data_IF_897645776564
#
_entry.id   IF_897645776564
#
_cell.length_a   1.000
_cell.length_b   1.000
_cell.length_c   1.000
_cell.angle_alpha   90.00
_cell.angle_beta   90.00
_cell.angle_gamma   90.00
#
_symmetry.space_group_name_H-M   'P 1'
#
loop_
_entity.id
_entity.type
_entity.pdbx_description
1 polymer ?
#
# COMPACT_ATOMS: atom_id res chain seq x y z
N UNK A 1 19.96 14.79 29.61
CA UNK A 1 20.46 15.43 28.71
C UNK A 1 20.58 14.89 27.66
N UNK A 2 19.32 14.43 26.82
CA UNK A 2 19.35 13.76 25.21
C UNK A 2 20.76 13.51 24.52
N UNK A 3 21.18 13.25 24.02
CA UNK A 3 22.12 13.62 22.94
C UNK A 3 21.23 13.14 21.90
N UNK A 4 21.21 14.46 21.11
CA UNK A 4 20.55 14.28 19.27
C UNK A 4 21.84 13.77 18.58
N UNK A 5 21.31 12.70 18.38
CA UNK A 5 21.85 12.02 17.06
C UNK A 5 22.16 12.76 16.12
N UNK A 6 23.65 13.19 15.43
CA UNK A 6 23.89 13.95 14.51
C UNK A 6 23.90 12.58 13.32
N UNK A 7 23.37 13.29 11.80
CA UNK A 7 23.43 13.06 10.44
C UNK A 7 24.62 12.08 10.20
N UNK A 8 25.62 12.99 11.37
CA UNK A 8 26.84 12.12 10.70
C UNK A 8 27.40 10.43 11.50
N UNK A 9 26.54 10.94 12.84
CA UNK A 9 26.73 9.83 13.97
C UNK A 9 25.54 8.46 13.20
N UNK A 10 24.40 8.93 13.16
CA UNK A 10 23.39 7.53 12.39
C UNK A 10 24.57 7.05 11.00
N UNK A 11 25.21 7.86 10.46
CA UNK A 11 25.97 7.42 8.93
C UNK A 11 27.15 6.97 9.01
N UNK A 12 27.90 6.35 10.80
CA UNK A 12 28.84 6.37 11.43
C UNK A 12 28.31 5.09 11.70
N UNK A 13 27.31 4.56 12.30
CA UNK A 13 26.81 3.11 12.57
C UNK A 13 26.95 2.16 11.48
N UNK A 14 26.29 2.95 10.40
CA UNK A 14 25.94 2.28 8.96
C UNK A 14 28.00 1.52 8.76
N UNK A 15 28.72 2.11 8.99
CA UNK A 15 30.06 1.40 8.56
C UNK A 15 30.58 0.87 9.50
N UNK A 16 30.41 0.53 10.71
CA UNK A 16 30.81 -0.27 11.30
C UNK A 16 29.95 -1.97 11.41
N UNK A 17 28.75 -2.08 10.80
CA UNK A 17 27.80 -3.34 10.69
C UNK A 17 28.53 -4.58 9.93
N UNK A 18 29.38 -3.78 8.66
CA UNK A 18 30.24 -4.15 7.53
C UNK A 18 31.47 -5.12 8.08
N UNK A 19 32.17 -5.08 8.81
CA UNK A 19 33.29 -5.18 9.30
C UNK A 19 33.36 -6.39 11.10
N UNK A 20 33.06 -7.45 10.29
CA UNK A 20 32.90 -8.73 11.32
C UNK A 20 32.48 -9.96 11.30
N UNK A 21 32.88 -11.02 10.95
CA UNK A 21 32.80 -12.09 10.59
C UNK A 21 33.48 -12.95 9.40
N UNK A 22 34.57 -12.86 9.68
CA UNK A 22 35.84 -13.71 8.98
C UNK A 22 36.21 -14.74 10.22
N UNK A 23 36.31 -16.28 9.71
CA UNK A 23 36.78 -17.15 10.50
C UNK A 23 36.15 -18.46 10.78
N UNK A 24 35.80 -19.09 9.97
CA UNK A 24 36.15 -20.81 10.59
C UNK A 24 34.88 -21.74 10.12
N UNK A 25 35.20 -22.29 9.25
CA UNK A 25 36.23 -23.69 8.90
C UNK A 25 35.61 -24.66 8.72
N UNK A 26 36.01 -24.93 7.27
CA UNK A 26 35.60 -26.30 6.59
C UNK A 26 35.07 -27.84 7.38
N UNK A 27 33.73 -28.08 6.80
CA UNK A 27 34.05 -29.75 6.22
C UNK A 27 32.83 -30.08 5.59
N UNK A 28 33.57 -30.89 4.58
CA UNK A 28 32.47 -31.40 3.21
C UNK A 28 31.75 -32.50 3.86
N UNK A 29 30.40 -32.46 3.31
CA UNK A 29 29.95 -33.94 3.00
C UNK A 29 29.20 -33.44 1.60
N UNK A 30 28.42 -34.34 0.56
CA UNK A 30 28.50 -34.51 -0.87
C UNK A 30 27.19 -35.32 -0.22
N UNK A 31 25.92 -34.81 -0.92
CA UNK A 31 24.95 -35.29 -1.37
C UNK A 31 23.79 -35.11 -2.48
N UNK A 32 23.97 -35.39 -3.56
CA UNK A 32 23.30 -34.86 -4.45
C UNK A 32 21.25 -35.60 -4.43
N UNK A 33 20.58 -34.58 -4.49
CA UNK A 33 19.04 -35.19 -5.12
C UNK A 33 18.24 -33.48 -6.07
N UNK A 34 18.11 -33.53 -6.82
CA UNK A 34 17.14 -32.48 -7.94
C UNK A 34 15.87 -32.89 -7.22
N UNK A 35 15.64 -31.33 -7.01
CA UNK A 35 14.34 -30.92 -7.02
C UNK A 35 14.33 -29.10 -6.69
N UNK A 36 13.56 -29.38 -7.83
CA UNK A 36 12.32 -27.70 -7.63
C UNK A 36 13.62 -26.16 -7.47
N UNK A 37 13.96 -25.51 -8.05
CA UNK A 37 14.20 -23.94 -7.55
C UNK A 37 12.94 -23.25 -7.00
N UNK A 38 12.47 -22.80 -6.46
CA UNK A 38 11.72 -21.53 -5.80
C UNK A 38 12.58 -20.66 -4.79
N UNK A 39 12.93 -19.32 -5.85
CA UNK A 39 13.51 -18.55 -5.56
C UNK A 39 12.91 -17.97 -4.50
N UNK A 40 14.03 -18.54 -2.92
CA UNK A 40 14.32 -17.80 -1.77
C UNK A 40 14.50 -16.03 -1.96
N UNK A 41 14.37 -15.08 -1.68
CA UNK A 41 14.98 -13.89 -1.33
C UNK A 41 15.95 -14.65 -0.64
N UNK A 42 16.83 -13.85 -0.64
CA UNK A 42 18.28 -13.07 0.57
C UNK A 42 17.80 -13.11 2.06
N UNK A 43 17.72 -14.41 2.89
CA UNK A 43 17.46 -14.09 4.37
C UNK A 43 18.31 -12.85 4.82
N UNK A 44 17.37 -11.55 5.03
CA UNK A 44 17.29 -10.39 6.21
C UNK A 44 16.73 -10.95 6.91
N UNK A 45 17.88 -11.10 8.51
CA UNK A 45 17.29 -11.97 9.49
C UNK A 45 16.02 -11.05 10.06
N UNK A 46 14.96 -11.81 9.54
CA UNK A 46 13.56 -11.08 10.00
C UNK A 46 13.37 -11.43 11.57
N UNK A 47 13.23 -10.68 11.96
CA UNK A 47 12.24 -9.71 13.11
C UNK A 47 11.56 -10.86 13.58
N UNK A 48 11.83 -12.24 14.47
CA UNK A 48 10.39 -12.90 14.27
C UNK A 48 9.41 -12.89 15.34
N UNK A 49 8.38 -12.11 14.68
CA UNK A 49 7.23 -12.06 15.23
C UNK A 49 6.69 -13.08 16.12
N UNK A 50 5.62 -13.23 16.94
CA UNK A 50 5.13 -14.05 17.38
C UNK A 50 3.52 -14.26 17.37
N UNK A 51 2.49 -15.29 17.14
CA UNK A 51 1.70 -15.23 16.32
C UNK A 51 0.64 -15.16 17.88
N UNK A 52 -0.19 -14.33 17.49
CA UNK A 52 -1.19 -13.68 18.59
C UNK A 52 -1.49 -15.02 19.26
N UNK A 53 -2.04 -15.21 20.29
CA UNK A 53 -2.78 -16.56 21.18
C UNK A 53 -3.66 -16.55 20.57
N UNK A 54 -4.56 -17.88 20.59
CA UNK A 54 -5.82 -18.74 20.36
C UNK A 54 -6.77 -17.31 20.87
N UNK A 55 -7.69 -17.18 20.24
CA UNK A 55 -9.07 -16.44 21.27
C UNK A 55 -8.86 -14.51 21.51
N UNK A 56 -7.66 -14.31 21.16
CA UNK A 56 -6.79 -13.04 21.34
C UNK A 56 -7.63 -11.98 20.12
N UNK A 57 -8.12 -11.04 20.67
CA UNK A 57 -8.43 -9.89 19.35
C UNK A 57 -7.73 -8.70 19.19
N UNK A 58 -7.96 -7.96 18.06
CA UNK A 58 -7.28 -6.66 17.72
C UNK A 58 -7.97 -5.70 18.53
N UNK A 59 -7.31 -4.80 18.98
CA UNK A 59 -7.54 -3.72 19.76
C UNK A 59 -8.97 -2.76 18.57
N UNK A 60 -9.78 -2.11 19.46
CA UNK A 60 -10.82 -1.73 18.48
C UNK A 60 -11.02 -0.01 19.05
N UNK A 61 -11.40 0.34 18.75
CA UNK A 61 -11.77 2.05 18.60
C UNK A 61 -13.69 2.36 18.45
N UNK A 62 -14.11 3.40 19.16
CA UNK A 62 -15.33 3.38 19.39
C UNK A 62 -15.68 4.54 18.96
N UNK A 63 -16.55 5.06 18.09
CA UNK A 63 -16.56 6.17 17.12
C UNK A 63 -18.13 6.35 17.34
N UNK A 64 -18.50 7.19 18.80
CA UNK A 64 -19.96 7.49 19.42
C UNK A 64 -20.71 8.44 18.11
N UNK A 65 -20.07 8.94 17.65
CA UNK A 65 -20.97 10.24 16.44
C UNK A 65 -21.54 8.66 14.94
N UNK A 66 -20.87 7.62 15.03
CA UNK A 66 -21.35 6.55 14.07
C UNK A 66 -21.82 5.43 14.68
N UNK A 67 -21.88 5.70 16.32
CA UNK A 67 -22.61 4.49 16.81
C UNK A 67 -21.71 2.83 16.47
N UNK A 68 -20.45 3.17 16.07
CA UNK A 68 -19.58 2.07 15.32
C UNK A 68 -18.43 1.70 16.32
N UNK A 69 -18.40 0.26 16.73
CA UNK A 69 -16.78 0.00 17.11
C UNK A 69 -16.13 -0.49 16.24
N UNK A 70 -15.37 -0.47 16.12
CA UNK A 70 -14.20 -1.10 14.71
C UNK A 70 -13.10 -1.05 15.24
N UNK A 71 -12.66 -2.25 14.64
CA UNK A 71 -11.21 -2.85 15.02
C UNK A 71 -10.02 -2.25 14.08
N UNK A 72 -8.70 -1.83 14.77
CA UNK A 72 -8.01 -0.61 14.32
C UNK A 72 -7.36 -1.19 13.03
N UNK A 73 -7.00 -2.43 12.78
CA UNK A 73 -6.48 -3.08 11.80
C UNK A 73 -7.92 -3.24 10.80
N UNK A 74 -8.08 -2.87 9.55
CA UNK A 74 -8.97 -3.08 8.66
C UNK A 74 -8.33 -4.27 7.19
N UNK A 75 -8.90 -5.11 6.76
CA UNK A 75 -8.66 -5.80 5.72
C UNK A 75 -8.92 -5.34 4.71
N UNK A 76 -7.29 -5.03 4.37
CA UNK A 76 -7.71 -4.06 2.66
C UNK A 76 -7.38 -5.09 0.85
N UNK A 77 -8.73 -5.75 0.77
CA UNK A 77 -9.23 -6.78 0.12
C UNK A 77 -8.35 -6.09 -1.58
N UNK A 78 -8.17 -5.14 -1.82
CA UNK A 78 -7.54 -4.61 -3.03
C UNK A 78 -5.83 -5.62 -4.02
N UNK A 79 -5.58 -6.27 -2.28
CA UNK A 79 -3.66 -7.33 -2.81
C UNK A 79 -4.09 -8.78 -2.06
N UNK A 80 -5.45 -9.05 -2.68
CA UNK A 80 -5.87 -10.61 -1.74
C UNK A 80 -5.10 -11.64 -2.62
N UNK A 81 -4.48 -12.80 -2.08
CA UNK A 81 -3.91 -14.12 -2.58
C UNK A 81 -4.19 -14.44 -4.09
N UNK A 82 -3.55 -14.80 -4.77
CA UNK A 82 -3.75 -15.39 -6.17
C UNK A 82 -3.15 -16.57 -6.47
N UNK A 83 -3.63 -17.49 -7.30
CA UNK A 83 -3.39 -18.49 -7.98
C UNK A 83 -2.23 -18.13 -9.48
N UNK A 84 -1.00 -18.95 -8.99
CA UNK A 84 -0.17 -18.78 -9.90
C UNK A 84 -0.47 -18.55 -11.17
N UNK A 85 -0.60 -17.73 -12.04
CA UNK A 85 -0.37 -17.67 -13.45
C UNK A 85 0.78 -18.15 -14.41
N UNK A 86 0.30 -18.95 -15.35
CA UNK A 86 1.44 -19.31 -16.63
C UNK A 86 1.76 -18.13 -16.89
N UNK A 87 2.57 -17.79 -16.08
CA UNK A 87 3.43 -16.03 -16.98
C UNK A 87 3.87 -15.14 -15.40
N UNK A 88 3.21 -15.52 -14.42
CA UNK A 88 3.86 -15.03 -12.94
C UNK A 88 3.81 -13.69 -13.04
N UNK A 89 2.44 -13.28 -11.85
CA UNK A 89 1.87 -12.11 -11.02
C UNK A 89 0.30 -12.38 -10.57
N UNK A 90 0.00 -12.85 -10.13
CA UNK A 90 -1.44 -13.06 -9.70
C UNK A 90 -1.97 -11.66 -8.74
N UNK A 91 -2.99 -11.47 -9.02
CA UNK A 91 -4.05 -10.21 -7.72
C UNK A 91 -3.89 -9.08 -9.12
N UNK A 92 -4.71 -8.39 -8.41
CA UNK A 92 -5.02 -6.63 -8.86
C UNK A 92 -3.48 -6.04 -9.85
N UNK A 93 -3.77 -6.02 -10.85
CA UNK A 93 -2.80 -5.44 -11.20
C UNK A 93 -1.57 -6.97 -11.83
N UNK A 94 -1.87 -8.10 -11.20
CA UNK A 94 -0.65 -9.21 -11.70
C UNK A 94 -1.34 -10.29 -12.72
N UNK A 95 -2.74 -10.15 -13.11
CA UNK A 95 -2.72 -10.70 -14.14
C UNK A 95 -3.43 -12.08 -14.28
N UNK A 96 -3.51 -12.67 -12.41
CA UNK A 96 -3.96 -13.57 -11.99
C UNK A 96 -5.47 -14.04 -11.68
N UNK A 97 -5.83 -15.45 -11.27
CA UNK A 97 -7.06 -15.39 -10.42
C UNK A 97 -7.09 -15.20 -9.28
N UNK A 98 -7.82 -14.69 -8.54
CA UNK A 98 -7.72 -14.84 -7.11
C UNK A 98 -8.08 -16.01 -6.11
N UNK A 99 -7.39 -16.82 -5.04
CA UNK A 99 -7.41 -18.20 -5.16
C UNK A 99 -8.87 -17.61 -3.59
N UNK A 100 -9.82 -18.07 -4.08
CA UNK A 100 -11.20 -18.14 -2.69
C UNK A 100 -10.57 -18.90 -2.11
N UNK A 101 -9.80 -19.99 -1.64
CA UNK A 101 -9.26 -20.69 -0.65
C UNK A 101 -8.42 -20.12 0.16
N UNK A 102 -7.63 -19.39 -0.14
CA UNK A 102 -6.86 -18.74 0.82
C UNK A 102 -7.10 -17.55 1.05
N UNK A 103 -8.19 -16.86 0.48
CA UNK A 103 -9.01 -15.66 0.90
C UNK A 103 -10.30 -15.97 2.23
N UNK A 104 -10.68 -17.10 2.07
CA UNK A 104 -11.51 -17.69 3.17
C UNK A 104 -11.25 -18.40 4.27
N UNK A 105 -9.51 -18.52 4.08
CA UNK A 105 -8.92 -18.84 5.15
C UNK A 105 -8.19 -17.64 5.64
N UNK A 106 -7.94 -16.35 5.10
CA UNK A 106 -7.37 -15.48 5.65
C UNK A 106 -8.51 -14.42 6.14
N UNK A 107 -10.21 -14.76 5.97
CA UNK A 107 -11.16 -13.70 6.67
C UNK A 107 -11.60 -14.70 7.39
N UNK A 108 -11.31 -16.04 7.31
CA UNK A 108 -12.35 -16.95 8.83
C UNK A 108 -10.78 -16.64 10.22
N UNK A 109 -9.90 -16.42 9.46
CA UNK A 109 -8.76 -16.11 10.82
C UNK A 109 -9.26 -14.58 11.13
N UNK A 110 -9.23 -13.56 10.52
CA UNK A 110 -9.34 -12.28 10.45
C UNK A 110 -10.56 -12.06 11.42
N UNK A 111 -11.60 -12.36 11.32
CA UNK A 111 -12.94 -12.75 11.90
C UNK A 111 -12.52 -13.37 13.26
N UNK A 112 -12.24 -14.48 13.16
CA UNK A 112 -11.62 -15.07 14.76
C UNK A 112 -10.83 -14.35 15.64
N UNK A 113 -9.75 -13.23 15.27
CA UNK A 113 -8.70 -12.51 16.03
C UNK A 113 -9.82 -10.86 15.89
N UNK A 114 -11.29 -10.78 15.84
CA UNK A 114 -11.84 -9.66 16.08
C UNK A 114 -11.36 -8.41 14.77
N UNK A 115 -10.60 -8.82 13.73
CA UNK A 115 -11.05 -7.89 12.81
C UNK A 115 -12.45 -8.09 12.00
N UNK A 116 -12.89 -6.57 12.43
CA UNK A 116 -14.17 -6.54 11.64
C UNK A 116 -14.17 -5.40 10.28
N UNK A 117 -13.42 -5.14 9.27
CA UNK A 117 -13.69 -3.85 8.74
C UNK A 117 -12.80 -4.72 7.42
N UNK A 118 -13.64 -4.65 6.52
CA UNK A 118 -13.37 -5.41 5.20
C UNK A 118 -13.78 -4.14 3.70
N UNK A 119 -12.15 -3.73 3.69
CA UNK A 119 -12.59 -2.49 2.06
C UNK A 119 -12.22 -3.73 1.41
N UNK A 120 -12.54 -3.38 -0.31
CA UNK A 120 -12.94 -3.52 -1.12
C UNK A 120 -13.50 -2.36 -2.08
N UNK A 121 -13.47 -2.52 -3.49
CA UNK A 121 -14.32 -1.67 -4.41
C UNK A 121 -14.64 -2.45 -5.90
N UNK A 122 -15.05 -2.01 -6.35
CA UNK A 122 -15.69 -2.35 -8.47
C UNK A 122 -14.39 -2.02 -9.06
N UNK A 123 -13.58 -1.22 -8.67
CA UNK A 123 -11.96 -0.98 -9.55
C UNK A 123 -11.46 -2.67 -8.86
N UNK A 124 -11.48 -3.15 -8.31
CA UNK A 124 -10.38 -4.54 -8.05
C UNK A 124 -10.43 -5.50 -8.17
N UNK A 125 -10.85 -5.28 -9.85
CA UNK A 125 -11.63 -6.58 -10.48
C UNK A 125 -12.11 -7.64 -9.57
N UNK A 126 -11.71 -9.19 -9.23
CA UNK A 126 -13.13 -10.12 -8.68
C UNK A 126 -13.15 -9.78 -7.27
N UNK A 127 -12.25 -8.79 -6.67
CA UNK A 127 -12.08 -8.46 -5.31
C UNK A 127 -13.31 -8.61 -4.38
N UNK A 128 -14.55 -7.75 -4.77
CA UNK A 128 -15.95 -7.83 -4.18
C UNK A 128 -16.27 -9.64 -4.51
N UNK A 129 -16.40 -10.24 -5.47
CA UNK A 129 -16.86 -11.31 -5.21
C UNK A 129 -16.05 -12.10 -4.80
N UNK A 130 -14.96 -12.50 -4.64
CA UNK A 130 -14.17 -13.56 -3.57
C UNK A 130 -14.31 -13.01 -2.19
N UNK A 131 -14.75 -11.75 -1.66
CA UNK A 131 -14.70 -11.18 -0.59
C UNK A 131 -16.30 -11.61 -0.11
N UNK A 132 -17.06 -11.15 -0.83
CA UNK A 132 -18.65 -11.78 -0.79
C UNK A 132 -18.75 -13.03 -0.21
N UNK A 133 -18.30 -14.04 -1.21
CA UNK A 133 -18.60 -15.36 -0.71
C UNK A 133 -17.71 -15.67 0.65
N UNK A 134 -16.59 -15.16 0.44
CA UNK A 134 -16.08 -15.21 2.15
C UNK A 134 -16.68 -14.95 3.26
N UNK A 135 -17.22 -13.96 3.25
CA UNK A 135 -18.19 -12.86 4.24
C UNK A 135 -19.79 -13.69 4.11
N UNK A 136 -19.97 -14.21 3.71
CA UNK A 136 -21.27 -14.54 3.66
C UNK A 136 -21.46 -16.16 4.49
N UNK A 137 -19.96 -16.73 4.29
CA UNK A 137 -20.05 -17.87 5.51
C UNK A 137 -19.96 -17.51 7.18
N UNK A 138 -20.14 -15.90 7.58
CA UNK A 138 -19.96 -15.49 8.70
C UNK A 138 -21.18 -14.89 8.90
N UNK A 139 -21.70 -14.83 10.59
CA UNK A 139 -23.03 -14.08 10.47
C UNK A 139 -22.71 -12.27 10.20
N UNK A 140 -23.63 -11.81 9.40
CA UNK A 140 -23.74 -10.02 8.76
C UNK A 140 -23.48 -9.22 10.06
N UNK A 141 -23.88 -9.58 11.01
CA UNK A 141 -23.31 -8.43 12.35
C UNK A 141 -22.14 -8.75 12.40
N UNK A 142 -21.22 -9.83 12.13
CA UNK A 142 -20.24 -9.84 13.21
C UNK A 142 -18.50 -9.06 12.11
N UNK A 143 -19.48 -8.14 10.98
CA UNK A 143 -18.14 -7.50 10.20
C UNK A 143 -18.98 -6.76 9.46
N UNK A 144 -18.06 -5.35 9.16
CA UNK A 144 -18.82 -4.23 8.56
C UNK A 144 -17.87 -4.17 6.93
N UNK A 145 -18.78 -3.93 6.14
CA UNK A 145 -18.20 -3.83 4.49
C UNK A 145 -18.11 -2.61 3.83
N UNK A 146 -16.84 -2.25 3.32
CA UNK A 146 -16.65 -0.76 2.57
C UNK A 146 -17.01 -1.53 0.86
N UNK A 147 -17.38 -0.74 0.19
CA UNK A 147 -17.30 -0.86 -0.92
C UNK A 147 -17.26 0.98 -1.59
N UNK A 148 -17.23 0.93 -2.49
CA UNK A 148 -17.18 2.36 -3.11
C UNK A 148 -17.51 2.72 -4.78
N UNK A 149 -17.95 4.15 -4.91
CA UNK A 149 -18.63 3.84 -6.33
C UNK A 149 -17.13 4.73 -7.24
N UNK A 150 -16.69 3.83 -7.80
CA UNK A 150 -15.69 3.87 -9.03
C UNK A 150 -16.13 4.08 -10.09
N UNK A 151 -16.91 5.00 -10.37
CA UNK A 151 -17.20 5.30 -11.53
C UNK A 151 -16.17 6.35 -12.41
N UNK A 152 -14.88 6.30 -12.17
CA UNK A 152 -13.76 6.66 -12.93
C UNK A 152 -13.81 6.75 -14.22
N UNK A 153 -13.82 7.81 -15.26
CA UNK A 153 -13.33 7.15 -16.73
C UNK A 153 -11.95 6.42 -16.66
N UNK A 154 -11.91 5.38 -16.66
CA UNK A 154 -10.75 4.69 -17.07
C UNK A 154 -10.95 4.32 -18.36
N UNK A 155 -11.02 5.11 -19.34
CA UNK A 155 -11.91 5.14 -20.33
C UNK A 155 -12.93 6.08 -20.80
N UNK A 156 -12.94 6.38 -22.03
CA UNK A 156 -13.40 7.69 -22.87
C UNK A 156 -15.05 7.61 -22.60
N UNK A 157 -16.03 7.43 -21.91
CA UNK A 157 -17.36 7.40 -21.18
C UNK A 157 -17.47 8.44 -19.53
N UNK A 158 -17.73 9.43 -20.21
CA UNK A 158 -18.23 10.18 -19.04
C UNK A 158 -19.30 9.52 -17.98
N UNK A 159 -18.99 9.35 -16.74
CA UNK A 159 -19.75 8.66 -15.61
C UNK A 159 -21.54 8.80 -15.79
N UNK A 160 -22.40 8.02 -15.98
CA UNK A 160 -23.57 8.69 -15.94
C UNK A 160 -24.62 8.07 -14.87
N UNK A 161 -25.81 8.34 -14.91
CA UNK A 161 -26.56 7.93 -13.89
C UNK A 161 -26.89 6.27 -13.60
N UNK A 162 -27.16 6.08 -14.62
CA UNK A 162 -27.46 4.33 -14.89
C UNK A 162 -26.35 3.52 -14.57
N UNK A 163 -25.32 3.95 -15.03
CA UNK A 163 -23.99 3.11 -15.24
C UNK A 163 -23.62 3.19 -13.41
N UNK A 164 -23.96 4.31 -12.93
CA UNK A 164 -23.60 4.41 -11.28
C UNK A 164 -24.44 3.51 -10.64
N UNK A 165 -25.89 3.27 -10.79
CA UNK A 165 -27.18 2.60 -10.51
C UNK A 165 -26.47 0.95 -10.64
N UNK A 166 -26.21 0.84 -12.09
CA UNK A 166 -25.64 -0.39 -12.40
C UNK A 166 -24.68 -1.14 -11.42
N UNK A 167 -23.60 -0.32 -11.25
CA UNK A 167 -22.31 -0.61 -10.80
C UNK A 167 -22.94 -0.61 -9.00
N UNK A 168 -24.06 -0.24 -8.18
CA UNK A 168 -24.33 -0.04 -6.99
C UNK A 168 -24.84 -1.56 -7.06
N UNK A 169 -25.87 -1.38 -7.54
CA UNK A 169 -26.26 -3.29 -7.50
C UNK A 169 -25.54 -4.15 -7.91
N UNK A 170 -24.31 -4.25 -8.64
CA UNK A 170 -23.76 -4.87 -9.03
C UNK A 170 -22.99 -5.43 -7.55
N UNK A 171 -22.24 -4.30 -7.31
CA UNK A 171 -21.59 -4.47 -5.67
C UNK A 171 -22.40 -4.89 -4.58
N UNK A 172 -23.76 -4.69 -4.42
CA UNK A 172 -24.47 -5.84 -3.36
C UNK A 172 -24.84 -7.50 -3.53
N UNK A 173 -24.84 -7.20 -5.18
CA UNK A 173 -25.16 -8.71 -5.66
C UNK A 173 -23.40 -9.41 -5.33
N UNK A 174 -22.58 -8.68 -6.16
CA UNK A 174 -21.01 -9.50 -5.76
C UNK A 174 -20.68 -9.88 -4.32
N UNK A 175 -21.05 -8.74 -3.27
CA UNK A 175 -20.71 -8.68 -1.88
C UNK A 175 -21.82 -9.86 -1.34
N UNK A 176 -22.89 -10.11 -1.91
CA UNK A 176 -23.47 -11.20 -1.52
C UNK A 176 -24.32 -10.61 -0.21
N UNK A 177 -24.79 -9.33 -0.45
CA UNK A 177 -25.68 -8.25 0.80
C UNK A 177 -26.91 -7.28 0.45
N UNK A 178 -27.68 -6.95 1.24
CA UNK A 178 -28.36 -6.25 0.81
C UNK A 178 -28.19 -4.62 1.20
N UNK A 179 -27.27 -4.72 1.76
CA UNK A 179 -26.77 -3.07 2.33
C UNK A 179 -25.07 -3.09 2.50
N UNK A 180 -24.09 -2.03 2.44
CA UNK A 180 -23.40 -1.65 2.40
C UNK A 180 -22.81 -1.12 4.10
N UNK A 181 -22.10 -1.38 4.79
CA UNK A 181 -21.86 -1.20 6.07
C UNK A 181 -21.34 0.79 5.49
N UNK A 182 -20.33 0.65 5.22
CA UNK A 182 -19.60 2.01 4.62
C UNK A 182 -18.98 2.03 3.16
N UNK A 183 -19.79 2.95 2.35
CA UNK A 183 -19.92 3.79 1.27
C UNK A 183 -18.44 4.81 0.73
N UNK A 184 -17.96 4.80 -0.19
CA UNK A 184 -16.87 5.81 -0.61
C UNK A 184 -17.14 6.54 -1.76
N UNK A 185 -17.27 6.99 -2.25
CA UNK A 185 -16.93 8.37 -3.53
C UNK A 185 -15.58 7.93 -4.08
N UNK A 186 -14.83 7.43 -4.52
CA UNK A 186 -13.47 6.65 -4.93
C UNK A 186 -13.07 7.69 -5.81
N UNK A 187 -12.00 8.05 -5.29
CA UNK A 187 -10.68 8.35 -5.57
C UNK A 187 -11.38 10.12 -6.07
N UNK A 188 -11.46 10.81 -5.18
CA UNK A 188 -11.54 12.52 -5.19
C UNK A 188 -10.32 12.97 -5.08
N UNK A 189 -10.07 13.96 -5.80
CA UNK A 189 -8.95 14.69 -6.00
C UNK A 189 -9.19 16.39 -5.52
N UNK A 190 -10.21 16.69 -5.88
CA UNK A 190 -10.82 18.09 -6.23
C UNK A 190 -12.46 18.42 -6.11
N UNK A 191 -12.80 19.58 -6.07
CA UNK A 191 -14.08 20.09 -6.22
C UNK A 191 -15.16 19.51 -8.29
N UNK A 192 -14.07 19.71 -8.57
CA UNK A 192 -14.31 19.88 -10.56
C UNK A 192 -14.46 18.90 -10.45
N UNK A 193 -13.70 17.49 -10.03
CA UNK A 193 -13.92 16.41 -10.62
C UNK A 193 -14.60 16.05 -9.95
N UNK A 194 -15.19 16.05 -8.75
CA UNK A 194 -16.73 15.87 -7.87
C UNK A 194 -18.14 16.29 -8.44
N UNK A 195 -17.74 17.59 -8.88
CA UNK A 195 -19.13 17.68 -9.58
C UNK A 195 -19.34 17.32 -10.85
N UNK A 196 -17.91 16.97 -11.26
CA UNK A 196 -18.35 15.86 -13.16
C UNK A 196 -18.48 14.61 -12.92
N UNK A 197 -18.43 14.05 -11.80
CA UNK A 197 -18.40 12.72 -11.42
C UNK A 197 -19.88 12.28 -10.64
N UNK A 198 -20.36 13.29 -10.38
CA UNK A 198 -21.18 13.05 -8.79
C UNK A 198 -22.50 13.85 -8.98
N UNK A 199 -21.72 15.16 -8.77
CA UNK A 199 -23.10 15.89 -8.55
C UNK A 199 -24.25 16.30 -10.00
N UNK A 200 -23.23 16.62 -11.42
CA UNK A 200 -23.87 17.67 -12.29
C UNK A 200 -24.68 15.90 -13.31
N UNK A 201 -24.07 14.82 -12.74
CA UNK A 201 -24.85 13.82 -13.35
C UNK A 201 -26.00 13.25 -12.38
N UNK A 202 -26.35 13.45 -11.26
CA UNK A 202 -27.41 12.98 -10.30
C UNK A 202 -26.44 11.52 -9.82
N UNK A 203 -25.66 11.69 -9.64
CA UNK A 203 -24.93 10.15 -8.76
C UNK A 203 -24.87 10.46 -7.50
N UNK A 204 -24.28 11.77 -7.02
CA UNK A 204 -24.42 11.93 -5.93
C UNK A 204 -25.68 11.41 -5.01
N UNK A 205 -26.74 12.83 -5.44
CA UNK A 205 -28.31 12.41 -4.92
C UNK A 205 -28.56 10.89 -5.02
N UNK A 206 -28.64 10.47 -5.87
CA UNK A 206 -29.04 8.75 -5.68
C UNK A 206 -28.19 8.16 -5.16
N UNK A 207 -26.84 8.41 -4.48
CA UNK A 207 -26.21 7.99 -3.36
C UNK A 207 -27.07 8.27 -1.76
N UNK A 208 -27.26 9.65 -2.13
CA UNK A 208 -28.23 9.86 -0.80
C UNK A 208 -29.40 9.28 -0.52
N UNK A 209 -30.01 8.98 -1.86
CA UNK A 209 -31.47 8.11 -1.49
C UNK A 209 -30.72 6.93 -1.18
N UNK A 210 -29.60 6.18 -1.58
CA UNK A 210 -30.06 4.56 -1.02
C UNK A 210 -29.09 4.86 0.35
N UNK A 211 -28.98 5.81 1.00
CA UNK A 211 -28.43 6.18 2.39
C UNK A 211 -29.46 6.42 3.08
N UNK A 212 -30.77 7.03 2.65
CA UNK A 212 -32.32 7.58 3.27
C UNK A 212 -32.58 6.09 3.01
N UNK A 213 -32.56 5.08 2.50
CA UNK A 213 -32.96 4.12 2.34
C UNK A 213 -32.52 2.43 3.03
N UNK A 214 -31.34 3.14 3.88
CA UNK A 214 -30.92 2.40 4.53
C UNK A 214 -29.91 1.65 4.14
N UNK A 215 -29.65 1.08 2.96
CA UNK A 215 -29.02 0.67 2.18
C UNK A 215 -27.49 1.04 2.13
N UNK A 216 -26.80 1.80 2.67
CA UNK A 216 -25.59 2.80 2.81
C UNK A 216 -25.87 3.05 4.15
N UNK A 217 -25.01 2.35 5.29
CA UNK A 217 -25.56 2.88 6.88
C UNK A 217 -23.81 4.02 7.06
N UNK A 218 -22.87 4.34 6.12
CA UNK A 218 -21.90 5.30 6.66
C UNK A 218 -21.68 5.51 5.34
N UNK A 219 -21.17 6.99 4.71
CA UNK A 219 -21.09 7.43 3.70
C UNK A 219 -19.53 8.50 3.88
N UNK A 220 -18.77 8.73 2.88
CA UNK A 220 -17.63 8.69 3.00
C UNK A 220 -17.05 9.14 1.71
N UNK A 221 -15.63 9.51 1.38
CA UNK A 221 -15.07 9.55 0.57
C UNK A 221 -13.45 8.74 0.31
N UNK A 222 -12.52 8.17 -0.32
CA UNK A 222 -11.23 8.53 -0.27
C UNK A 222 -11.02 9.74 -1.33
N UNK A 223 -9.69 10.43 -0.78
CA UNK A 223 -8.89 11.28 -1.25
C UNK A 223 -7.29 11.18 -1.68
N UNK A 224 -7.05 12.00 -3.14
CA UNK A 224 -5.94 11.62 -3.68
C UNK A 224 -5.77 13.26 -3.97
N UNK A 225 -6.26 14.00 -3.52
CA UNK A 225 -5.90 15.29 -3.81
C UNK A 225 -4.89 15.87 -3.26
N UNK A 226 -4.58 17.21 -2.75
CA UNK A 226 -3.34 18.05 -2.51
C UNK A 226 -4.28 19.00 -1.05
N UNK A 227 -2.87 19.48 -0.41
CA UNK A 227 -3.88 20.13 0.52
C UNK A 227 -4.57 20.77 0.64
N UNK A 228 -4.58 21.92 -0.86
CA UNK A 228 -5.84 22.99 -1.43
C UNK A 228 -6.45 22.50 -1.66
N UNK A 229 -7.21 21.37 -2.04
CA UNK A 229 -8.28 20.48 -2.62
C UNK A 229 -8.79 19.91 -1.59
N UNK A 230 -8.32 19.54 -0.30
CA UNK A 230 -9.55 18.88 0.96
C UNK A 230 -10.11 19.66 1.29
N UNK A 231 -10.44 21.30 1.49
CA UNK A 231 -11.31 21.97 2.12
C UNK A 231 -12.75 22.01 1.48
N UNK A 232 -12.64 22.44 0.26
CA UNK A 232 -13.83 22.22 -0.39
C UNK A 232 -14.48 21.20 -0.34
N UNK A 233 -13.97 20.13 -0.55
CA UNK A 233 -14.75 18.95 -0.61
C UNK A 233 -15.09 18.76 0.57
N UNK A 234 -14.56 18.95 1.95
CA UNK A 234 -15.25 18.61 3.07
C UNK A 234 -16.32 19.69 3.33
N UNK A 235 -16.75 20.60 3.01
CA UNK A 235 -17.47 21.58 3.60
C UNK A 235 -18.45 21.16 2.06
N UNK A 236 -18.60 20.70 1.91
CA UNK A 236 -19.72 19.95 0.48
C UNK A 236 -20.72 19.14 1.45
N UNK A 237 -20.47 18.24 2.29
CA UNK A 237 -21.52 17.51 3.04
C UNK A 237 -20.82 17.23 4.45
N UNK A 238 -21.84 16.93 5.32
CA UNK A 238 -21.35 16.05 6.65
C UNK A 238 -20.85 14.69 6.68
N UNK A 239 -20.14 14.64 6.39
CA UNK A 239 -19.28 13.59 5.97
C UNK A 239 -19.00 12.49 7.26
N UNK A 240 -18.98 11.51 7.07
CA UNK A 240 -18.80 10.42 8.55
C UNK A 240 -17.38 10.28 8.56
N UNK A 241 -16.82 10.14 7.71
CA UNK A 241 -15.33 9.69 7.22
C UNK A 241 -14.40 9.97 6.32
N UNK A 242 -13.40 10.43 5.94
CA UNK A 242 -12.50 10.38 4.59
C UNK A 242 -11.69 9.34 4.96
N UNK A 243 -11.19 8.42 3.98
CA UNK A 243 -9.70 7.99 3.56
C UNK A 243 -8.98 8.68 2.91
N UNK A 244 -7.91 8.44 3.19
CA UNK A 244 -6.44 9.45 2.91
C UNK A 244 -5.19 8.14 3.06
N UNK A 245 -4.25 8.68 1.84
CA UNK A 245 -3.16 8.15 1.76
C UNK A 245 -2.19 8.63 3.02
N UNK A 246 -1.57 7.77 4.58
CA UNK A 246 -0.98 8.06 5.63
C UNK A 246 0.24 6.96 5.47
N UNK A 247 1.36 7.55 5.84
CA UNK A 247 2.18 6.59 6.33
C UNK A 247 3.60 7.46 6.75
N UNK A 248 4.11 7.22 7.49
CA UNK A 248 5.65 7.98 7.81
C UNK A 248 6.52 8.45 7.14
N UNK A 249 6.32 8.14 5.86
CA UNK A 249 7.03 8.62 4.73
C UNK A 249 6.69 9.23 3.93
N UNK A 250 5.64 9.95 3.85
CA UNK A 250 4.51 10.91 3.35
C UNK A 250 4.15 11.70 3.96
N UNK A 251 4.24 11.85 5.78
CA UNK A 251 3.80 12.16 6.51
C UNK A 251 4.03 14.05 6.45
N UNK A 252 5.40 14.80 6.29
CA UNK A 252 5.84 15.68 5.99
C UNK A 252 5.34 15.83 4.33
N UNK A 253 5.37 15.07 3.23
CA UNK A 253 5.55 15.67 2.32
C UNK A 253 5.75 14.51 1.60
N UNK A 254 4.17 14.48 0.43
CA UNK A 254 3.87 13.13 -0.09
C UNK A 254 3.94 13.59 -1.48
N UNK A 255 4.27 13.25 -2.42
CA UNK A 255 4.07 12.91 -4.33
C UNK A 255 2.59 12.88 -4.33
N UNK A 256 2.32 13.61 -5.27
CA UNK A 256 0.82 14.22 -5.86
C UNK A 256 0.41 12.99 -6.21
N UNK A 257 -0.74 11.87 -5.72
CA UNK A 257 -1.50 10.95 -6.08
C UNK A 257 -2.32 11.43 -7.07
N UNK A 258 -2.88 10.83 -8.31
CA UNK A 258 -3.64 11.14 -8.99
C UNK A 258 -3.66 12.80 -9.62
N UNK A 259 -3.29 12.74 -10.83
CA UNK A 259 -3.82 14.29 -12.02
C UNK A 259 -2.34 15.37 -11.25
N UNK A 260 -2.23 16.37 -12.54
CA UNK A 260 -1.07 17.47 -12.32
C UNK A 260 -0.82 17.49 -10.84
N UNK A 261 -0.01 18.01 -10.61
CA UNK A 261 0.43 18.04 -9.37
C UNK A 261 -0.29 19.58 -8.72
N UNK A 262 -1.50 20.14 -7.88
CA UNK A 262 -2.40 20.74 -7.97
C UNK A 262 -1.72 21.53 -6.40
N UNK A 263 -0.25 21.35 -6.07
CA UNK A 263 0.33 21.84 -4.69
C UNK A 263 0.47 21.00 -3.81
N UNK A 264 0.94 21.60 -2.48
CA UNK A 264 1.73 20.92 -1.83
C UNK A 264 0.77 20.01 -1.15
N UNK A 265 1.45 18.80 -1.00
CA UNK A 265 0.63 17.46 -0.34
C UNK A 265 1.49 17.07 0.65
N UNK A 266 0.63 16.61 2.23
CA UNK A 266 1.60 15.80 3.03
C UNK A 266 0.26 15.07 4.22
N UNK A 267 0.33 13.89 4.08
CA UNK A 267 -0.84 13.05 5.11
C UNK A 267 -0.69 14.13 6.22
N UNK A 268 0.05 14.82 7.21
CA UNK A 268 -0.30 15.46 8.42
C UNK A 268 -1.01 16.26 8.32
N UNK A 269 -1.25 17.48 6.86
CA UNK A 269 -2.10 18.40 6.99
C UNK A 269 -2.84 18.19 6.83
N UNK A 270 -3.76 16.68 5.86
CA UNK A 270 -4.80 16.19 5.54
C UNK A 270 -5.38 15.60 6.86
N UNK A 271 -4.52 14.81 7.47
CA UNK A 271 -4.78 14.02 9.17
C UNK A 271 -5.46 15.11 9.99
N UNK A 272 -3.99 16.26 10.15
CA UNK A 272 -4.83 17.54 11.20
C UNK A 272 -5.94 17.82 10.63
N UNK A 273 -6.09 18.31 9.26
CA UNK A 273 -7.55 19.27 9.07
C UNK A 273 -8.75 18.50 9.19
N UNK A 274 -8.83 16.83 8.96
CA UNK A 274 -9.99 15.88 9.02
C UNK A 274 -10.37 15.91 10.99
N UNK A 275 -8.88 16.10 11.32
CA UNK A 275 -9.20 16.05 13.09
C UNK A 275 -9.48 17.31 13.61
N UNK A 276 -9.55 18.57 13.05
CA UNK A 276 -9.84 19.73 13.40
C UNK A 276 -11.70 20.06 13.17
N UNK A 277 -12.09 19.51 11.97
CA UNK A 277 -13.53 18.96 11.44
C UNK A 277 -13.96 17.96 12.45
N UNK A 278 -13.27 17.18 13.23
CA UNK A 278 -14.00 16.22 13.89
C UNK A 278 -14.43 14.91 13.21
N UNK A 279 -13.52 14.63 11.88
CA UNK A 279 -14.00 13.95 10.87
C UNK A 279 -12.82 12.51 10.75
N UNK A 280 -13.38 10.90 11.69
CA UNK A 280 -12.45 10.40 11.07
C UNK A 280 -11.70 9.82 9.91
N UNK A 281 -10.69 9.57 10.22
CA UNK A 281 -9.71 8.98 9.29
C UNK A 281 -9.65 7.70 9.13
N UNK A 282 -10.23 6.92 7.89
CA UNK A 282 -9.51 5.40 7.34
C UNK A 282 -8.34 5.45 6.70
N UNK A 283 -7.10 5.41 6.97
CA UNK A 283 -5.83 5.15 6.46
C UNK A 283 -5.97 4.02 5.10
N UNK A 284 -5.36 4.51 4.43
CA UNK A 284 -4.63 3.45 2.66
C UNK A 284 -3.70 3.70 3.03
N UNK A 285 -2.59 2.77 2.38
CA UNK A 285 -1.37 2.63 2.16
C UNK A 285 -0.15 2.93 3.44
N UNK A 286 -0.87 2.07 4.55
CA UNK A 286 -0.06 2.54 5.80
C UNK A 286 1.45 1.91 5.70
N UNK A 287 1.62 0.96 4.72
CA UNK A 287 2.88 0.35 4.23
C UNK A 287 3.87 0.61 2.56
N UNK A 288 3.18 1.80 2.14
CA UNK A 288 3.31 2.80 0.82
C UNK A 288 3.19 1.40 0.11
N UNK A 289 2.02 0.23 -0.31
CA UNK A 289 2.16 -0.71 -1.34
C UNK A 289 3.25 -1.90 -1.19
N UNK A 290 4.03 -1.95 0.13
CA UNK A 290 4.81 -2.60 0.18
C UNK A 290 6.21 -2.11 0.49
N UNK A 291 6.59 -1.16 -0.11
CA UNK A 291 7.65 -0.47 -0.06
C UNK A 291 8.13 -0.16 1.45
N UNK A 292 7.55 0.32 2.72
CA UNK A 292 8.45 0.13 3.60
C UNK A 292 8.33 -0.94 4.65
N UNK A 293 7.47 -2.25 4.08
CA UNK A 293 7.84 -3.49 4.54
C UNK A 293 9.25 -3.88 3.65
N UNK A 294 9.61 -3.65 2.95
CA UNK A 294 10.73 -3.88 2.37
C UNK A 294 11.82 -2.70 2.15
N UNK A 295 12.24 -2.40 2.99
CA UNK A 295 13.40 -1.21 3.15
C UNK A 295 14.55 -1.40 3.23
N UNK A 296 15.38 -0.45 3.05
CA UNK A 296 16.91 -1.64 2.91
C UNK A 296 17.57 -2.20 4.01
N UNK A 297 18.33 -3.20 4.08
CA UNK A 297 19.08 -3.80 4.92
C UNK A 297 19.73 -2.48 5.89
N UNK A 298 20.20 -1.72 5.66
CA UNK A 298 20.83 -0.78 6.76
C UNK A 298 19.42 0.09 7.22
N UNK A 299 18.55 0.84 6.30
CA UNK A 299 17.04 1.48 7.59
C UNK A 299 16.46 0.27 8.23
N UNK A 300 16.42 -1.13 7.91
CA UNK A 300 16.01 -2.35 8.91
C UNK A 300 16.81 -1.98 9.71
N UNK A 301 18.29 -2.37 10.14
CA UNK A 301 19.11 -1.94 10.44
C UNK A 301 18.99 -1.54 11.71
N UNK A 302 18.70 0.17 11.32
CA UNK A 302 18.26 1.50 11.99
C UNK A 302 16.86 1.44 12.88
N UNK A 303 15.85 0.58 12.44
CA UNK A 303 14.80 0.33 12.78
C UNK A 303 15.00 -0.77 13.93
N UNK A 304 15.49 -1.77 13.74
CA UNK A 304 15.71 -3.04 14.91
C UNK A 304 16.63 -2.34 15.76
N UNK A 305 17.33 -1.16 16.18
CA UNK A 305 18.63 -1.03 17.06
C UNK A 305 16.92 -0.40 18.03
N UNK A 306 16.21 0.36 17.41
CA UNK A 306 15.22 1.14 18.25
C UNK A 306 14.00 0.27 18.68
N UNK A 307 13.50 -0.59 18.08
CA UNK A 307 12.32 -1.66 18.28
C UNK A 307 12.86 -2.74 17.52
N UNK A 308 13.18 -3.67 18.29
CA UNK A 308 14.10 -4.91 18.24
C UNK A 308 12.29 -5.41 18.16
N UNK A 309 11.68 -5.86 18.19
CA UNK A 309 10.64 -6.58 18.36
C UNK A 309 9.46 -5.92 17.00
N UNK A 310 9.80 -5.12 16.75
CA UNK A 310 8.85 -4.78 15.14
C UNK A 310 9.96 -4.81 13.98
N UNK A 311 8.95 -5.72 13.26
CA UNK A 311 9.11 -5.53 11.80
C UNK A 311 9.47 -4.02 10.97
N UNK A 312 10.36 -3.52 9.47
CA UNK A 312 9.70 -2.26 9.06
C UNK A 312 8.33 -2.41 9.33
N UNK A 313 7.45 -3.30 8.66
CA UNK A 313 6.03 -2.98 8.84
C UNK A 313 5.59 -2.67 9.36
N UNK A 314 5.77 -3.27 10.64
CA UNK A 314 5.20 -3.12 12.02
C UNK A 314 5.49 -2.07 12.32
N UNK A 315 6.52 -1.28 12.09
CA UNK A 315 6.94 0.23 12.36
C UNK A 315 6.25 1.34 11.86
N UNK A 316 5.77 0.74 10.44
CA UNK A 316 4.73 1.61 9.74
C UNK A 316 3.49 1.23 10.43
N UNK A 317 3.03 0.58 10.60
CA UNK A 317 1.52 0.19 11.30
C UNK A 317 1.69 1.19 12.31
N UNK A 318 2.67 0.62 13.04
CA UNK A 318 2.46 1.28 14.85
C UNK A 318 2.55 2.83 14.40
N UNK A 319 3.10 3.08 13.20
CA UNK A 319 3.13 4.71 13.41
C UNK A 319 1.27 5.41 13.07
N UNK A 320 1.04 4.68 12.30
CA UNK A 320 -0.76 4.88 11.78
C UNK A 320 -1.31 4.79 12.68
N UNK A 321 -0.93 3.70 13.52
CA UNK A 321 -2.37 3.26 14.78
C UNK A 321 -2.08 3.85 15.95
N UNK A 322 -1.02 5.06 15.67
CA UNK A 322 -0.62 5.23 16.77
C UNK A 322 -1.52 6.91 16.41
N UNK A 323 -2.22 7.19 16.06
CA UNK A 323 -2.92 8.51 15.68
C UNK A 323 -4.39 8.47 15.94
N UNK A 324 -4.68 9.39 17.09
CA UNK A 324 -5.98 8.50 17.57
C UNK A 324 -7.29 9.35 16.71
N UNK A 325 -7.25 9.95 16.02
CA UNK A 325 -8.23 10.18 15.04
C UNK A 325 -8.33 9.07 13.65
N UNK A 326 -7.38 8.20 13.55
CA UNK A 326 -7.22 6.90 13.01
C UNK A 326 -8.26 6.44 13.21
N UNK A 327 -9.49 5.99 12.08
CA UNK A 327 -10.50 5.21 12.42
C UNK A 327 -9.90 3.41 12.52
N UNK A 328 -9.55 3.22 11.33
CA UNK A 328 -8.91 2.25 10.57
C UNK A 328 -7.60 2.15 9.83
N UNK A 329 -6.83 1.40 10.09
CA UNK A 329 -5.59 1.16 9.55
C UNK A 329 -6.09 0.03 8.61
N UNK A 330 -5.83 0.40 7.11
CA UNK A 330 -6.17 -0.63 5.90
C UNK A 330 -4.79 -1.54 5.62
N UNK A 331 -4.79 -2.51 5.77
CA UNK A 331 -3.51 -3.19 4.89
C UNK A 331 -3.94 -4.01 4.59
N UNK A 332 -3.06 -4.35 3.55
CA UNK A 332 -3.41 -5.16 1.65
C UNK A 332 -2.05 -6.55 1.76
N UNK A 333 -2.86 -7.43 2.92
CA UNK A 333 -2.36 -8.41 3.02
C UNK A 333 -2.16 -9.51 2.27
N UNK A 334 -1.60 -9.91 1.24
CA UNK A 334 -1.52 -11.05 0.28
C UNK A 334 -1.24 -12.24 1.16
N UNK A 335 -1.35 -12.84 1.88
CA UNK A 335 -0.85 -13.92 2.59
C UNK A 335 -0.69 -14.33 4.10
N UNK A 336 -1.43 -15.62 4.38
CA UNK A 336 -1.22 -15.80 5.61
C UNK A 336 -0.61 -15.14 6.79
N UNK A 337 0.79 -14.92 6.52
CA UNK A 337 1.80 -14.46 7.45
C UNK A 337 1.65 -13.32 7.62
N UNK A 338 1.69 -12.67 6.58
CA UNK A 338 1.22 -10.98 6.70
C UNK A 338 0.15 -10.15 7.56
N UNK A 339 -1.11 -11.64 7.36
CA UNK A 339 -1.96 -11.38 8.70
C UNK A 339 -2.25 -11.32 10.16
N UNK A 340 -1.59 -12.84 9.65
CA UNK A 340 -0.93 -13.42 11.16
C UNK A 340 0.17 -12.42 12.17
N UNK A 341 0.91 -11.61 11.82
CA UNK A 341 2.21 -10.95 11.94
C UNK A 341 1.04 -9.14 12.33
N UNK A 342 0.38 -8.88 11.61
CA UNK A 342 -0.79 -8.21 11.48
C UNK A 342 -1.72 -7.73 12.60
N UNK A 343 -2.08 -8.82 13.04
CA UNK A 343 -3.39 -9.72 13.70
C UNK A 343 -2.71 -9.05 15.58
N UNK A 344 -1.11 -9.82 15.18
CA UNK A 344 -0.24 -9.58 16.54
C UNK A 344 0.00 -8.42 16.80
N UNK A 345 0.02 -7.43 16.03
CA UNK A 345 1.15 -6.06 16.14
C UNK A 345 -0.34 -5.55 16.95
N UNK A 346 -1.66 -5.48 16.43
CA UNK A 346 -2.76 -5.12 16.72
C UNK A 346 -3.45 -5.79 17.61
N UNK A 347 -2.97 -7.01 18.12
CA UNK A 347 -4.19 -7.37 19.81
C UNK A 347 -2.61 -6.86 20.81
N UNK A 348 -3.70 -6.21 21.60
CA UNK A 348 -2.75 -5.68 22.66
C UNK A 348 -1.95 -4.49 22.05
N UNK A 349 -2.27 -3.10 21.62
CA UNK A 349 -1.51 -2.42 20.35
C UNK A 349 -1.02 -1.36 21.55
N UNK A 350 0.13 -1.60 21.27
CA UNK A 350 1.22 0.00 22.18
C UNK A 350 1.44 0.78 21.16
N UNK A 351 0.76 2.40 21.42
CA UNK A 351 0.92 3.60 20.36
C UNK A 351 2.53 3.62 20.78
N UNK A 352 3.07 4.39 19.52
CA UNK A 352 4.54 5.24 19.81
C UNK A 352 4.19 6.64 20.65
N UNK A 353 5.44 6.46 21.33
CA UNK A 353 5.00 7.83 22.30
C UNK A 353 5.76 9.47 21.48
N UNK A 354 5.65 9.98 22.21
CA UNK A 354 6.54 11.39 20.74
C UNK A 354 7.66 11.38 20.69
N UNK A 355 8.87 10.33 21.22
CA UNK A 355 10.23 10.82 21.05
C UNK A 355 9.98 8.93 19.79
N UNK A 356 8.92 8.56 19.71
CA UNK A 356 9.34 7.14 18.76
C UNK A 356 8.71 7.77 17.45
N UNK A 357 7.38 8.85 17.83
CA UNK A 357 6.81 9.58 16.23
C UNK A 357 8.57 10.23 16.12
N UNK A 358 8.73 10.88 16.70
CA UNK A 358 10.29 11.89 16.32
C UNK A 358 11.39 10.83 15.59
N UNK A 359 11.33 9.86 16.05
CA UNK A 359 12.24 8.83 15.58
C UNK A 359 11.92 8.01 13.85
N UNK A 360 10.24 8.26 13.62
CA UNK A 360 9.76 7.64 12.96
C UNK A 360 10.17 9.11 11.70
N UNK A 361 9.87 10.30 11.91
CA UNK A 361 10.37 11.18 10.88
C UNK A 361 11.97 11.13 10.63
N UNK A 362 12.82 10.67 11.50
CA UNK A 362 14.37 10.39 11.11
C UNK A 362 14.77 8.82 10.40
N UNK A 363 13.63 8.22 10.36
CA UNK A 363 13.29 6.95 9.63
C UNK A 363 12.94 7.38 8.03
N UNK A 364 11.76 8.67 8.10
CA UNK A 364 11.45 9.03 6.70
C UNK A 364 12.86 9.93 6.02
N UNK A 365 13.26 10.56 6.78
CA UNK A 365 14.00 11.28 6.41
C UNK A 365 15.23 10.19 5.63
N UNK A 366 16.13 9.54 6.02
CA UNK A 366 16.71 8.47 5.56
C UNK A 366 16.01 7.75 4.77
N UNK A 367 14.93 6.63 4.34
CA UNK A 367 14.09 6.33 3.38
C UNK A 367 13.93 7.48 2.42
N UNK A 368 13.64 8.74 1.68
CA UNK A 368 13.90 9.48 1.50
C UNK A 368 15.50 10.34 0.48
N UNK A 369 16.58 9.77 1.33
CA UNK A 369 17.52 10.12 0.84
C UNK A 369 17.94 8.97 0.16
N UNK A 370 17.38 8.07 -0.07
CA UNK A 370 17.72 7.08 -1.09
C UNK A 370 17.05 7.38 -2.55
N UNK A 371 17.72 7.28 -3.49
CA UNK A 371 17.14 7.46 -4.72
C UNK A 371 16.02 6.30 -5.49
N UNK A 372 15.06 6.62 -4.86
CA UNK A 372 13.15 5.78 -5.12
C UNK A 372 12.68 6.25 -6.35
N UNK A 373 12.67 5.03 -6.98
CA UNK A 373 10.96 5.06 -7.97
C UNK A 373 9.99 5.20 -7.16
N UNK A 374 8.97 6.10 -6.89
CA UNK A 374 8.08 5.95 -5.69
C UNK A 374 6.95 4.95 -6.30
N UNK A 375 6.93 3.94 -6.76
CA UNK A 375 6.44 2.71 -7.71
C UNK A 375 5.79 2.35 -6.11
N UNK A 376 4.13 2.04 -5.73
CA UNK A 376 3.47 1.21 -4.97
C UNK A 376 3.68 -0.36 -5.44
N UNK A 377 3.80 -0.40 -7.13
CA UNK A 377 3.51 -1.80 -7.44
C UNK A 377 1.89 -2.23 -7.92
N UNK A 378 1.06 -1.09 -7.71
CA UNK A 378 -0.56 -1.00 -7.49
C UNK A 378 -1.00 -1.43 -9.11
N UNK A 379 0.19 -2.03 -9.98
CA UNK A 379 -0.42 -2.63 -11.29
C UNK A 379 -1.26 -1.38 -12.29
N UNK A 380 -1.69 -0.26 -11.77
CA UNK A 380 -2.66 0.76 -12.95
C UNK A 380 -2.33 1.09 -14.35
N UNK A 381 -1.27 0.92 -14.25
CA UNK A 381 -0.23 1.42 -15.63
C UNK A 381 -0.50 0.20 -16.59
N UNK A 382 -0.63 -0.97 -16.19
CA UNK A 382 -0.73 -2.57 -16.74
C UNK A 382 -1.86 -2.82 -17.33
N UNK A 383 -1.90 -3.34 -18.45
CA UNK A 383 -0.71 -3.85 -19.54
C UNK A 383 -0.77 -2.93 -20.12
N UNK A 384 0.61 -2.95 -20.43
CA UNK A 384 1.45 -1.66 -21.03
C UNK A 384 1.10 -2.06 -22.59
N UNK A 385 0.94 -1.51 -23.93
CA UNK A 385 0.87 -1.45 -24.90
C UNK A 385 1.48 -2.00 -25.87
N UNK A 386 3.14 -2.21 -25.30
CA UNK A 386 4.53 -2.43 -25.42
C UNK A 386 4.71 -3.29 -24.97
N UNK A 387 4.25 -4.31 -23.94
CA UNK A 387 4.74 -5.40 -23.13
C UNK A 387 5.81 -5.16 -21.91
N UNK A 388 6.05 -3.35 -21.73
CA UNK A 388 6.57 -3.53 -20.84
C UNK A 388 6.25 -4.14 -19.23
N UNK A 389 7.21 -4.71 -18.92
CA UNK A 389 6.96 -4.53 -17.32
C UNK A 389 7.29 -3.40 -16.51
N UNK A 390 6.17 -2.41 -16.79
CA UNK A 390 6.74 -1.32 -15.77
C UNK A 390 6.72 -1.25 -14.11
N UNK A 391 6.13 -2.04 -13.34
CA UNK A 391 6.22 -2.16 -12.53
C UNK A 391 7.51 -3.13 -11.95
N UNK A 392 7.70 -4.18 -12.50
CA UNK A 392 9.28 -5.13 -12.55
C UNK A 392 10.26 -4.26 -12.97
N UNK A 393 10.32 -3.32 -13.80
CA UNK A 393 11.72 -2.57 -13.67
C UNK A 393 12.13 -1.15 -13.01
N UNK A 394 10.73 -0.83 -12.13
CA UNK A 394 10.84 0.37 -11.44
C UNK A 394 11.87 -0.61 -9.51
N UNK A 395 10.98 -1.98 -9.65
CA UNK A 395 10.84 -2.77 -8.24
C UNK A 395 12.66 -3.18 -8.38
N UNK A 396 13.31 -3.04 -9.53
CA UNK A 396 14.40 -4.14 -10.04
C UNK A 396 15.47 -2.75 -9.89
N UNK A 397 15.23 -1.31 -10.37
CA UNK A 397 15.88 -0.51 -9.97
C UNK A 397 15.77 0.10 -8.13
N UNK A 398 14.84 -0.22 -7.32
CA UNK A 398 14.67 0.25 -6.47
C UNK A 398 15.81 -1.25 -5.14
N UNK A 399 15.21 -1.92 -5.77
CA UNK A 399 16.06 -3.02 -5.02
C UNK A 399 17.43 -3.15 -5.12
N UNK A 400 17.75 -2.62 -6.09
CA UNK A 400 19.38 -2.86 -6.24
C UNK A 400 19.96 -0.79 -5.72
N UNK A 401 18.91 0.45 -5.77
CA UNK A 401 19.25 1.15 -4.91
C UNK A 401 19.22 1.02 -3.20
N UNK A 402 18.51 0.81 -2.86
CA UNK A 402 18.58 -0.14 -0.98
C UNK A 402 19.75 -0.76 -1.18
N UNK A 403 19.92 -1.98 -2.19
CA UNK A 403 21.36 -2.26 -1.87
C UNK A 403 22.23 -1.59 -2.06
N UNK A 404 22.40 -0.32 -2.14
CA UNK A 404 23.77 0.58 -2.77
C UNK A 404 24.25 -0.04 -4.46
N UNK A 405 23.63 -0.59 -5.13
CA UNK A 405 24.38 -0.97 -6.23
C UNK A 405 23.39 -0.62 -7.13
N UNK A 406 23.57 0.42 -7.32
CA UNK A 406 23.18 1.58 -8.27
C UNK A 406 24.66 1.83 -9.00
N UNK A 407 25.15 1.48 -10.19
CA UNK A 407 26.49 1.90 -10.95
C UNK A 407 26.42 3.07 -11.00
N UNK A 408 27.59 3.80 -11.01
CA UNK A 408 27.94 5.29 -11.39
C UNK A 408 28.59 4.80 -12.57
N UNK A 409 28.40 4.73 -13.75
CA UNK A 409 29.47 4.62 -14.80
C UNK A 409 30.25 6.02 -15.00
N UNK A 410 29.75 7.30 -15.01
CA UNK A 410 30.69 8.28 -14.60
C UNK A 410 31.91 8.53 -13.43
N UNK A 411 31.67 7.87 -12.49
CA UNK A 411 32.77 8.05 -11.33
C UNK A 411 33.31 6.66 -11.10
N UNK A 412 32.53 5.82 -11.64
CA UNK A 412 33.88 4.12 -11.30
C UNK A 412 33.95 4.15 -9.88
N UNK A 413 33.46 4.43 -9.39
CA UNK A 413 34.17 3.95 -7.79
C UNK A 413 34.56 2.74 -7.73
N UNK A 414 35.53 2.31 -6.72
CA UNK A 414 36.19 0.69 -6.54
C UNK A 414 35.12 0.06 -5.66
N UNK A 415 33.84 -0.02 -6.07
CA UNK A 415 32.50 -0.89 -6.02
C UNK A 415 32.05 -0.98 -7.52
N UNK A 416 32.17 -0.39 -8.28
CA UNK A 416 31.54 -0.07 -9.69
C UNK A 416 31.39 -1.54 -10.28
N UNK A 417 32.47 -2.31 -10.48
CA UNK A 417 32.15 -3.66 -11.14
C UNK A 417 31.15 -4.54 -10.49
N UNK A 418 31.47 -4.40 -9.08
CA UNK A 418 30.30 -5.56 -7.89
C UNK A 418 29.12 -5.09 -8.67
N UNK A 419 28.78 -3.86 -8.12
CA UNK A 419 27.71 -2.70 -8.39
C UNK A 419 27.05 -2.80 -9.70
N UNK A 420 27.71 -3.21 -10.77
CA UNK A 420 27.42 -3.37 -12.35
C UNK A 420 26.55 -5.12 -11.99
N UNK A 421 27.63 -5.91 -11.75
CA UNK A 421 26.97 -7.23 -11.46
C UNK A 421 25.86 -7.28 -11.04
N UNK A 422 26.24 -6.82 -9.76
CA UNK A 422 24.64 -7.00 -8.61
C UNK A 422 23.17 -6.71 -10.11
N UNK A 423 23.67 -4.86 -10.12
CA UNK A 423 22.37 -4.43 -10.60
C UNK A 423 22.08 -5.44 -12.35
N UNK A 424 23.06 -5.46 -13.01
CA UNK A 424 22.60 -6.18 -13.80
C UNK A 424 21.92 -8.07 -13.77
N UNK A 425 22.24 -8.76 -12.63
CA UNK A 425 21.94 -9.68 -12.64
C UNK A 425 20.26 -9.49 -12.38
N UNK A 426 20.17 -8.50 -11.72
CA UNK A 426 18.47 -8.15 -11.15
C UNK A 426 17.40 -7.40 -12.30
N UNK A 427 18.64 -7.18 -13.23
CA UNK A 427 17.87 -6.51 -14.57
C UNK A 427 17.25 -7.36 -15.87
N UNK A 428 18.48 -8.77 -15.89
CA UNK A 428 18.43 -9.76 -16.78
C UNK A 428 17.41 -10.54 -15.99
N UNK A 429 17.30 -10.96 -15.15
CA UNK A 429 15.92 -11.32 -14.37
C UNK A 429 14.32 -11.30 -15.26
N UNK A 430 14.50 -9.91 -15.43
CA UNK A 430 13.57 -9.70 -16.42
C UNK A 430 13.59 -10.01 -17.38
N UNK A 431 12.27 -10.42 -18.87
CA UNK A 431 12.10 -10.65 -20.29
C UNK A 431 12.67 -9.53 -21.21
N UNK A 432 13.26 -10.25 -22.05
CA UNK A 432 13.67 -8.87 -22.60
C UNK A 432 13.05 -8.61 -23.74
N UNK A 433 11.13 -8.31 -23.88
CA UNK A 433 10.67 -7.77 -24.74
C UNK A 433 9.90 -7.16 -23.23
N UNK A 434 10.04 -7.22 -22.16
CA UNK A 434 9.43 -6.57 -20.89
C UNK A 434 10.26 -5.44 -20.45
N UNK A 435 11.54 -5.02 -21.32
CA UNK A 435 12.66 -4.51 -20.06
C UNK A 435 12.33 -3.04 -20.41
N UNK A 436 13.18 -1.92 -19.35
CA UNK A 436 12.87 -0.59 -19.82
C UNK A 436 13.18 0.05 -21.19
N UNK A 437 13.91 -0.57 -21.98
CA UNK A 437 14.62 -0.09 -23.72
C UNK A 437 13.45 -0.24 -24.46
N UNK A 438 12.54 -1.33 -24.00
CA UNK A 438 10.88 -1.48 -24.96
C UNK A 438 10.27 -0.18 -25.14
N UNK A 439 10.41 0.75 -24.27
CA UNK A 439 9.49 1.74 -23.94
C UNK A 439 9.55 2.91 -25.36
N UNK A 440 8.69 3.10 -26.06
CA UNK A 440 8.15 3.99 -26.76
C UNK A 440 8.03 5.31 -26.69
N UNK A 441 7.70 5.23 -25.56
CA UNK A 441 7.28 7.08 -24.72
C UNK A 441 5.91 7.30 -25.37
N UNK A 442 5.05 6.20 -25.67
CA UNK A 442 3.73 6.58 -26.35
C UNK A 442 2.48 7.34 -24.81
N UNK A 443 3.04 6.76 -23.40
CA UNK A 443 2.46 7.88 -22.61
C UNK A 443 1.18 7.24 -22.04
N UNK A 444 0.55 6.21 -22.27
CA UNK A 444 -0.26 5.70 -22.13
C UNK A 444 -1.17 5.24 -20.41
N UNK A 445 0.51 5.24 -19.58
CA UNK A 445 0.73 5.10 -18.67
C UNK A 445 0.35 5.80 -17.51
N UNK A 446 0.86 7.38 -17.78
CA UNK A 446 0.80 8.38 -17.14
C UNK A 446 -0.20 8.52 -16.70
N UNK A 447 -1.72 8.72 -17.14
CA UNK A 447 -3.14 8.85 -16.98
C UNK A 447 -3.50 7.90 -15.65
N UNK A 448 -3.16 6.88 -15.52
CA UNK A 448 -3.39 5.27 -14.91
C UNK A 448 -2.32 5.94 -13.65
N UNK A 449 -1.14 6.35 -13.04
CA UNK A 449 -0.37 6.65 -12.27
C UNK A 449 -0.85 6.92 -11.33
N UNK A 450 -1.59 6.34 -10.01
CA UNK A 450 -1.76 6.93 -8.78
C UNK A 450 -0.72 7.49 -8.14
N UNK A 451 0.73 7.57 -8.48
CA UNK A 451 1.52 8.11 -7.76
C UNK A 451 2.65 9.29 -8.85
N UNK A 452 1.76 9.82 -9.53
CA UNK A 452 2.30 10.62 -10.83
C UNK A 452 3.79 10.47 -11.11
N UNK A 453 4.33 9.18 -11.03
CA UNK A 453 5.36 9.15 -11.55
C UNK A 453 5.77 9.36 -13.45
N UNK A 454 6.37 10.10 -13.65
CA UNK A 454 6.92 10.55 -14.97
C UNK A 454 7.25 8.96 -15.82
N UNK A 455 6.52 8.24 -15.84
CA UNK A 455 7.20 6.67 -16.05
C UNK A 455 7.83 6.42 -17.16
N UNK A 456 7.48 7.17 -18.08
CA UNK A 456 8.34 6.95 -19.53
C UNK A 456 9.95 7.21 -19.25
N UNK A 457 10.09 8.71 -18.40
CA UNK A 457 11.11 9.43 -17.94
C UNK A 457 12.33 8.34 -17.11
N UNK A 458 11.53 7.67 -16.05
CA UNK A 458 12.05 7.11 -14.99
C UNK A 458 12.70 5.47 -16.14
N UNK A 459 11.72 4.56 -16.88
CA UNK A 459 12.43 3.73 -17.98
C UNK A 459 13.23 4.31 -18.41
N UNK A 460 13.15 5.57 -19.42
CA UNK A 460 14.35 5.87 -19.72
C UNK A 460 15.69 6.54 -18.88
N UNK A 461 15.44 6.90 -17.98
CA UNK A 461 17.04 6.77 -17.11
C UNK A 461 17.07 5.33 -16.65
N UNK A 462 16.39 4.28 -16.56
CA UNK A 462 17.04 2.58 -16.08
C UNK A 462 17.67 2.45 -18.03
N UNK A 463 17.18 2.43 -18.76
CA UNK A 463 17.33 2.33 -19.85
C UNK A 463 19.11 2.89 -20.59
N UNK A 464 18.85 4.05 -19.78
CA UNK A 464 19.96 4.76 -20.73
C UNK A 464 21.72 4.63 -19.42
N UNK A 465 20.96 4.08 -18.32
CA UNK A 465 21.97 3.66 -17.26
C UNK A 465 22.27 2.02 -17.68
N UNK A 466 21.28 1.12 -18.10
CA UNK A 466 21.58 0.06 -18.71
C UNK A 466 22.92 -0.08 -19.93
N UNK A 467 22.41 1.27 -20.58
CA UNK A 467 23.09 1.13 -22.03
C UNK A 467 24.30 1.47 -21.68
N UNK A 468 24.60 2.38 -20.68
CA UNK A 468 26.28 2.74 -19.72
C UNK A 468 27.14 1.65 -19.57
N UNK A 469 26.35 0.23 -19.00
CA UNK A 469 26.89 -0.84 -18.34
C UNK A 469 27.75 -1.57 -19.64
#
# INVERSE_FOLDING_TARGET
>A
MDKKITRREALKGMFFASVGLASAGTLLRSCTSSGNSSSQSADSAAVPWTEAPEGSKVDTRTWNKMGETLSLLGLGCMRLPSLPSEGGQGGFGHGGRLDQEAVNEMIDYAIAHGVNYFDTAPAYGESEIVTGKALSRHPRESYKIATKMSNMAFGRQEPTLEAAKTMFETSLKNLQVDYVDFFLLHNVTNIDEFNRRFRDNGVFDYILEQKAAGRIKHLGFSFHGSNSTLPPLVDLYDWEFVQIQLNYADWKDMPASWGPPQGETSSEYLYNYLTEKGIPVLVMEPVKGGALANVSDALAGVMKERHPDLTPAGNALTFVGTLPNVMITLSGMSNMDQLKENVSLFTGFEPFDDKEMAFMQTVADLYKSNVHIPCTACSYCMPCPHDVNIPGNFRVFNTASDALNIPDPEKKDKNYNKKKKAFLKLYNELDKGARADQCVTCNACLPKCPQHISIPAQLKMISDLVAKL
#
